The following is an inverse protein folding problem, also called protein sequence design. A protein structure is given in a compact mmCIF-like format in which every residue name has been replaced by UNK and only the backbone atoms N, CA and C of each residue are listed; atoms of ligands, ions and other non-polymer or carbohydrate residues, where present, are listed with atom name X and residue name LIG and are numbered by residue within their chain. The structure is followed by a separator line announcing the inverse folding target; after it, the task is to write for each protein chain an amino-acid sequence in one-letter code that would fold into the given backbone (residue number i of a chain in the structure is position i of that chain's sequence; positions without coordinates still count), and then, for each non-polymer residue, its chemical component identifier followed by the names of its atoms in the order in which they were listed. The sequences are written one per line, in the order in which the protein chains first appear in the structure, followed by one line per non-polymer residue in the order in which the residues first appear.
data_IF_402276835208
#
_entry.id   IF_402276835208
#
_cell.length_a   1.000
_cell.length_b   1.000
_cell.length_c   1.000
_cell.angle_alpha   90.00
_cell.angle_beta   90.00
_cell.angle_gamma   90.00
#
_symmetry.space_group_name_H-M   'P 1'
#
loop_
_entity.id
_entity.type
_entity.pdbx_description
1 polymer ?
#
# COMPACT_ATOMS: atom_id res chain seq x y z
N UNK A 1 56.12 33.07 -24.07
CA UNK A 1 55.18 33.10 -23.29
C UNK A 1 53.66 32.54 -23.37
N UNK A 2 53.70 31.52 -23.21
CA UNK A 2 53.87 30.82 -21.54
C UNK A 2 52.68 31.19 -21.01
N UNK A 3 51.46 29.90 -20.67
CA UNK A 3 51.21 29.60 -19.60
C UNK A 3 49.74 28.89 -20.04
N UNK A 4 49.45 27.74 -19.86
CA UNK A 4 48.69 26.56 -19.54
C UNK A 4 47.97 26.77 -18.45
N UNK A 5 47.20 26.48 -18.25
CA UNK A 5 46.08 26.37 -17.70
C UNK A 5 44.94 25.00 -17.60
N UNK A 6 45.77 24.05 -17.22
CA UNK A 6 44.96 22.61 -16.78
C UNK A 6 43.23 22.83 -16.12
N UNK A 7 42.58 22.47 -16.46
CA UNK A 7 41.31 21.70 -15.96
C UNK A 7 41.55 20.27 -15.51
N UNK A 8 41.28 20.20 -14.64
CA UNK A 8 41.55 18.97 -13.96
C UNK A 8 39.93 18.36 -13.84
N UNK A 9 39.41 17.77 -14.55
CA UNK A 9 37.80 16.91 -14.85
C UNK A 9 38.07 15.52 -13.57
N UNK A 10 37.99 16.25 -11.97
CA UNK A 10 37.73 14.84 -11.13
C UNK A 10 36.70 14.01 -11.62
N UNK A 11 36.44 13.12 -12.46
CA UNK A 11 35.75 11.89 -12.85
C UNK A 11 35.77 11.17 -11.54
N UNK A 12 35.06 11.01 -10.56
CA UNK A 12 34.87 10.47 -9.59
C UNK A 12 34.19 9.02 -9.94
N UNK A 13 35.36 7.98 -9.85
CA UNK A 13 35.40 6.77 -10.05
C UNK A 13 33.70 6.13 -8.51
N UNK A 14 32.64 5.22 -9.13
CA UNK A 14 31.45 4.46 -8.12
C UNK A 14 32.20 3.35 -7.80
N UNK A 15 33.59 3.05 -8.04
CA UNK A 15 34.00 1.85 -7.19
C UNK A 15 34.52 1.72 -5.84
N UNK A 16 34.63 3.34 -5.49
CA UNK A 16 35.39 3.33 -3.90
C UNK A 16 34.51 3.21 -2.88
N UNK A 17 33.12 2.90 -2.76
CA UNK A 17 32.19 2.52 -1.86
C UNK A 17 32.06 1.18 -1.42
N UNK A 18 33.28 0.20 -1.61
CA UNK A 18 32.66 -0.87 -1.54
C UNK A 18 33.96 -1.54 -0.74
N UNK A 19 34.51 -0.65 0.47
CA UNK A 19 35.99 -1.30 0.74
C UNK A 19 36.22 -0.61 2.39
N UNK A 20 34.90 -1.12 3.08
CA UNK A 20 34.67 -0.91 4.54
C UNK A 20 33.58 -1.43 5.51
N UNK A 21 33.83 -2.78 5.41
CA UNK A 21 33.46 -3.95 7.01
C UNK A 21 33.98 -5.19 6.32
N UNK A 22 35.19 -5.85 6.63
CA UNK A 22 35.75 -6.84 7.06
C UNK A 22 37.06 -6.65 8.14
N UNK A 23 36.27 -6.85 9.02
CA UNK A 23 36.86 -6.94 10.75
C UNK A 23 36.71 -8.26 11.12
N UNK A 24 37.62 -9.14 10.55
CA UNK A 24 37.66 -10.18 12.11
C UNK A 24 36.30 -10.49 13.47
N UNK A 25 35.98 -11.80 12.68
CA UNK A 25 35.48 -12.87 13.97
C UNK A 25 36.34 -13.93 13.57
N UNK A 26 36.60 -14.49 14.59
CA UNK A 26 37.60 -15.92 14.70
C UNK A 26 36.96 -16.93 14.84
N UNK A 27 37.55 -17.79 13.95
CA UNK A 27 37.26 -19.12 14.01
C UNK A 27 37.50 -19.79 15.33
N UNK A 28 35.60 -20.60 15.54
CA UNK A 28 35.43 -21.36 16.49
C UNK A 28 35.42 -23.09 15.55
N UNK A 29 35.51 -23.57 16.27
CA UNK A 29 35.60 -25.20 15.92
C UNK A 29 34.37 -25.55 15.46
N UNK A 30 33.02 -26.58 14.47
CA UNK A 30 32.36 -27.02 15.11
C UNK A 30 32.56 -28.37 15.92
N UNK A 31 31.47 -28.57 16.67
CA UNK A 31 31.28 -29.87 17.29
C UNK A 31 30.66 -31.22 16.03
N UNK A 32 31.15 -32.00 16.12
CA UNK A 32 31.67 -33.61 15.81
C UNK A 32 29.94 -33.97 15.42
N UNK A 33 29.67 -34.50 14.43
CA UNK A 33 28.69 -35.44 14.23
C UNK A 33 28.65 -36.92 14.81
N UNK A 34 27.62 -37.35 15.70
CA UNK A 34 27.04 -38.84 16.01
C UNK A 34 27.06 -39.44 15.10
N UNK A 35 27.49 -40.92 15.00
CA UNK A 35 28.06 -41.96 14.25
C UNK A 35 26.41 -42.52 13.46
N UNK A 36 26.84 -42.93 12.47
CA UNK A 36 25.48 -44.25 11.30
C UNK A 36 25.21 -45.59 12.77
N UNK A 37 23.77 -45.61 12.56
CA UNK A 37 23.24 -46.96 12.88
C UNK A 37 22.69 -47.58 11.76
N UNK A 38 23.58 -49.26 11.36
CA UNK A 38 23.61 -50.57 10.73
C UNK A 38 22.05 -50.80 9.94
N UNK A 39 22.31 -50.57 8.94
CA UNK A 39 21.22 -51.46 8.19
C UNK A 39 20.56 -53.09 8.48
N UNK A 40 19.36 -53.40 8.61
CA UNK A 40 18.68 -54.44 9.16
C UNK A 40 17.58 -54.76 8.31
N UNK A 41 17.70 -55.93 7.22
CA UNK A 41 16.58 -56.29 6.66
C UNK A 41 16.05 -57.03 7.90
N UNK A 42 14.02 -57.01 6.98
CA UNK A 42 13.57 -58.27 7.25
C UNK A 42 12.29 -57.91 5.95
N UNK A 43 11.97 -58.72 5.20
CA UNK A 43 10.97 -58.25 4.78
C UNK A 43 9.80 -59.53 5.61
N UNK A 44 8.92 -59.19 4.90
CA UNK A 44 7.28 -59.75 5.77
C UNK A 44 5.84 -58.94 4.74
N UNK A 45 5.48 -60.06 3.97
CA UNK A 45 4.14 -59.14 3.44
C UNK A 45 3.15 -60.39 4.90
N UNK A 46 2.02 -59.05 4.92
CA UNK A 46 0.65 -59.72 5.63
C UNK A 46 -0.46 -58.88 5.25
N UNK A 47 -0.59 -59.27 4.16
CA UNK A 47 -2.37 -58.96 4.47
C UNK A 47 -3.25 -59.14 5.57
N UNK A 48 -3.92 -58.24 6.02
CA UNK A 48 -5.16 -58.05 6.48
C UNK A 48 -6.03 -56.77 6.84
N UNK A 49 -7.70 -57.15 6.32
CA UNK A 49 -8.47 -56.33 6.43
C UNK A 49 -8.93 -55.79 8.14
N UNK A 50 -8.82 -54.22 8.53
CA UNK A 50 -9.71 -54.32 9.90
C UNK A 50 -10.05 -52.71 9.88
N UNK A 51 -11.32 -52.83 9.06
CA UNK A 51 -11.90 -51.40 9.52
C UNK A 51 -12.17 -50.86 10.47
N UNK A 52 -11.06 -49.39 10.80
CA UNK A 52 -10.68 -49.02 12.50
C UNK A 52 -11.77 -48.23 12.78
N UNK A 53 -12.50 -47.73 13.40
CA UNK A 53 -13.70 -47.00 13.58
C UNK A 53 -13.36 -45.33 14.01
N UNK A 54 -13.24 -44.68 13.45
CA UNK A 54 -13.06 -43.28 13.67
C UNK A 54 -13.92 -42.92 14.79
N UNK A 55 -13.29 -42.29 15.58
CA UNK A 55 -13.90 -41.95 17.20
C UNK A 55 -14.80 -40.68 16.29
N UNK A 56 -15.88 -40.71 16.86
CA UNK A 56 -16.96 -39.09 16.94
C UNK A 56 -16.82 -38.30 17.35
N UNK A 57 -16.32 -37.24 16.88
CA UNK A 57 -15.98 -35.79 17.30
C UNK A 57 -17.46 -35.33 18.01
N UNK A 58 -17.63 -35.35 19.53
CA UNK A 58 -18.50 -34.75 20.27
C UNK A 58 -19.21 -33.28 19.01
N UNK A 59 -20.64 -33.56 19.42
CA UNK A 59 -20.94 -32.42 18.54
C UNK A 59 -21.17 -31.01 19.50
N UNK A 60 -20.41 -29.74 19.13
CA UNK A 60 -20.68 -28.70 19.83
C UNK A 60 -21.99 -28.00 20.18
N UNK A 61 -22.07 -28.07 22.05
CA UNK A 61 -23.38 -28.11 22.23
C UNK A 61 -23.79 -26.66 21.80
N UNK A 62 -25.04 -26.52 21.12
CA UNK A 62 -25.84 -25.17 20.85
C UNK A 62 -25.81 -24.45 22.13
N UNK A 63 -25.60 -22.82 21.66
CA UNK A 63 -25.43 -21.94 23.09
C UNK A 63 -27.11 -21.90 23.37
N UNK A 64 -27.19 -22.32 24.52
CA UNK A 64 -28.11 -22.04 25.20
C UNK A 64 -29.07 -19.92 24.84
N UNK A 65 -30.37 -20.43 24.17
CA UNK A 65 -31.27 -19.19 24.14
C UNK A 65 -30.43 -18.30 25.05
N UNK A 66 -30.55 -17.28 24.92
CA UNK A 66 -30.43 -15.94 25.46
C UNK A 66 -31.50 -15.50 26.20
N UNK A 67 -31.66 -15.40 27.57
CA UNK A 67 -32.96 -15.11 28.59
C UNK A 67 -33.72 -13.88 28.01
N UNK A 68 -35.02 -13.64 27.45
CA UNK A 68 -35.74 -12.85 27.12
C UNK A 68 -35.57 -12.42 28.57
N UNK A 69 -35.42 -11.20 28.11
CA UNK A 69 -35.67 -10.48 29.80
C UNK A 69 -37.36 -10.04 29.48
N UNK A 70 -37.92 -9.92 30.61
CA UNK A 70 -39.16 -9.95 30.88
C UNK A 70 -39.16 -8.81 31.76
N UNK A 71 -39.75 -7.73 30.69
CA UNK A 71 -39.51 -5.93 31.50
C UNK A 71 -40.82 -6.31 32.31
N UNK A 72 -41.89 -6.92 31.94
CA UNK A 72 -42.91 -6.50 32.31
C UNK A 72 -43.34 -6.55 34.06
N UNK A 73 -42.23 -7.72 34.83
CA UNK A 73 -42.12 -7.19 36.14
C UNK A 73 -41.27 -5.91 36.83
N UNK A 74 -41.33 -4.86 35.95
CA UNK A 74 -40.45 -4.05 36.47
C UNK A 74 -41.66 -2.49 36.67
N UNK A 75 -42.60 -2.81 36.68
CA UNK A 75 -44.01 -1.94 36.22
C UNK A 75 -44.53 -2.20 37.85
N UNK A 76 -43.85 -2.07 38.81
CA UNK A 76 -44.76 -1.63 40.29
C UNK A 76 -45.17 -0.45 40.17
N UNK A 77 -46.78 -0.59 40.03
CA UNK A 77 -47.86 1.21 40.35
C UNK A 77 -47.18 2.06 41.66
N UNK A 78 -46.78 2.81 40.86
CA UNK A 78 -45.99 4.06 41.95
C UNK A 78 -47.55 4.51 42.87
N UNK A 79 -46.98 4.17 44.36
CA UNK A 79 -48.53 4.37 44.95
C UNK A 79 -48.36 5.85 45.15
N UNK A 80 -49.95 6.65 44.68
CA UNK A 80 -50.80 7.29 44.67
C UNK A 80 -50.80 7.91 46.20
N UNK A 81 -49.53 8.88 46.68
CA UNK A 81 -49.86 9.68 47.63
C UNK A 81 -50.99 10.54 47.52
N UNK A 82 -52.14 10.84 48.27
CA UNK A 82 -52.91 11.55 48.35
C UNK A 82 -52.37 13.63 48.66
N UNK A 83 -52.42 13.97 47.52
CA UNK A 83 -52.24 15.55 47.39
C UNK A 83 -53.20 16.35 48.20
N UNK A 84 -52.64 16.74 49.17
CA UNK A 84 -53.56 17.94 50.37
C UNK A 84 -54.07 18.79 49.07
N UNK A 85 -55.85 19.32 49.27
CA UNK A 85 -56.11 19.73 48.36
C UNK A 85 -55.66 21.55 49.06
N UNK A 86 -54.42 21.81 48.06
CA UNK A 86 -54.19 23.34 49.05
C UNK A 86 -54.59 24.02 47.26
N UNK A 87 -55.28 25.15 47.66
CA UNK A 87 -55.90 25.49 46.33
C UNK A 87 -54.71 26.54 46.24
N UNK A 88 -54.54 26.91 44.62
CA UNK A 88 -52.89 26.97 44.22
C UNK A 88 -53.16 28.76 44.58
N UNK A 89 -52.18 29.43 45.30
CA UNK A 89 -51.73 30.42 45.28
C UNK A 89 -51.86 31.24 43.99
N UNK A 90 -52.12 32.82 44.41
CA UNK A 90 -52.55 33.42 42.95
C UNK A 90 -50.86 33.77 42.22
N UNK A 91 -50.11 33.06 41.54
CA UNK A 91 -48.92 33.29 40.90
C UNK A 91 -48.94 34.30 40.41
N UNK A 92 -47.17 34.61 40.81
CA UNK A 92 -46.57 36.03 40.17
C UNK A 92 -47.21 36.69 39.07
N UNK A 93 -47.98 37.60 38.86
CA UNK A 93 -47.98 38.32 37.25
C UNK A 93 -47.18 38.07 36.53
N UNK A 94 -46.61 37.46 35.76
CA UNK A 94 -45.18 36.91 34.79
C UNK A 94 -45.21 38.31 34.13
N UNK A 95 -45.39 39.59 34.00
CA UNK A 95 -45.20 40.41 32.67
C UNK A 95 -43.62 39.99 31.72
N UNK A 96 -44.52 39.25 30.73
CA UNK A 96 -44.10 38.70 29.64
C UNK A 96 -43.32 40.93 29.01
N UNK A 97 -42.14 40.65 29.13
CA UNK A 97 -41.89 41.87 28.60
C UNK A 97 -41.48 41.27 27.16
N UNK A 98 -42.09 41.34 26.41
CA UNK A 98 -41.84 41.60 24.75
C UNK A 98 -41.22 42.24 23.56
N UNK A 99 -39.69 42.82 24.52
CA UNK A 99 -39.01 43.08 24.14
C UNK A 99 -37.88 42.46 23.92
N UNK A 100 -37.83 41.17 24.04
CA UNK A 100 -36.74 40.30 23.86
C UNK A 100 -36.75 39.19 22.73
N UNK A 101 -37.78 39.53 21.72
CA UNK A 101 -37.35 38.49 20.59
C UNK A 101 -36.56 39.13 19.06
N UNK A 102 -35.74 39.71 19.97
CA UNK A 102 -34.61 39.78 18.78
C UNK A 102 -33.82 38.45 18.27
N UNK A 103 -34.24 38.56 16.83
CA UNK A 103 -33.60 37.09 16.20
C UNK A 103 -32.01 36.65 17.00
N UNK A 104 -31.75 35.60 17.34
CA UNK A 104 -30.01 35.98 17.85
C UNK A 104 -29.63 34.94 16.18
N UNK A 105 -29.49 35.78 15.24
CA UNK A 105 -28.75 35.97 13.80
C UNK A 105 -27.58 36.17 14.63
N UNK A 106 -26.88 35.23 15.23
CA UNK A 106 -25.01 35.60 15.84
C UNK A 106 -24.61 34.53 14.30
N UNK A 107 -24.05 35.34 13.24
CA UNK A 107 -23.35 35.06 12.39
C UNK A 107 -22.06 34.87 13.01
N UNK A 108 -21.54 34.04 13.29
CA UNK A 108 -20.11 34.23 14.28
C UNK A 108 -19.20 34.74 12.91
N UNK A 109 -19.08 36.32 13.52
CA UNK A 109 -18.01 37.28 13.23
C UNK A 109 -16.87 36.83 13.56
N UNK A 110 -16.44 36.17 12.71
CA UNK A 110 -15.02 35.72 12.57
C UNK A 110 -13.80 37.30 12.70
N UNK A 111 -12.99 37.13 13.46
CA UNK A 111 -12.24 38.73 13.46
C UNK A 111 -11.31 38.40 12.25
N UNK A 112 -11.80 39.79 11.59
CA UNK A 112 -11.15 40.42 10.52
C UNK A 112 -9.82 39.59 10.32
N UNK A 113 -8.73 39.58 10.89
CA UNK A 113 -7.84 38.52 10.98
C UNK A 113 -7.50 37.38 10.53
N UNK A 114 -8.94 36.29 11.06
CA UNK A 114 -9.37 35.19 10.98
C UNK A 114 -9.94 35.03 9.55
N UNK A 115 -10.68 35.41 9.01
CA UNK A 115 -10.97 35.51 7.52
C UNK A 115 -10.10 35.99 6.32
N UNK A 116 -9.23 36.82 6.98
CA UNK A 116 -7.66 36.96 6.00
C UNK A 116 -6.91 35.72 5.69
N UNK A 117 -6.64 35.26 6.87
CA UNK A 117 -5.92 33.86 7.08
C UNK A 117 -6.82 32.73 6.33
N UNK A 118 -8.09 32.73 6.40
CA UNK A 118 -8.72 31.41 6.10
C UNK A 118 -8.89 31.71 4.31
N UNK A 119 -8.69 33.03 4.00
CA UNK A 119 -9.38 33.33 2.81
C UNK A 119 -7.31 32.93 2.16
N UNK A 120 -6.36 33.33 2.35
CA UNK A 120 -5.08 32.83 2.04
C UNK A 120 -5.04 31.23 1.89
N UNK A 121 -5.37 30.91 3.23
CA UNK A 121 -5.08 29.11 3.16
C UNK A 121 -6.14 28.68 2.49
N UNK A 122 -7.60 29.15 1.63
CA UNK A 122 -8.02 28.77 0.77
C UNK A 122 -7.22 28.93 -0.79
N UNK A 123 -7.05 30.36 -0.98
CA UNK A 123 -6.12 30.39 -1.98
C UNK A 123 -4.57 29.90 -2.24
N UNK A 124 -4.45 29.73 -1.40
CA UNK A 124 -3.05 28.25 -1.20
C UNK A 124 -3.33 27.08 -1.50
N UNK A 125 -4.83 26.84 -1.23
CA UNK A 125 -4.98 25.32 -1.25
C UNK A 125 -5.69 25.16 -3.01
N UNK A 126 -6.43 26.24 -3.18
CA UNK A 126 -6.68 26.12 -4.46
C UNK A 126 -5.73 25.96 -5.98
N UNK A 127 -4.19 27.08 -5.23
CA UNK A 127 -3.60 26.89 -6.33
C UNK A 127 -2.49 25.79 -5.92
N UNK A 128 -2.44 24.95 -4.90
CA UNK A 128 -1.84 23.67 -5.37
C UNK A 128 -3.21 22.79 -5.65
N UNK A 129 -4.09 22.67 -5.66
CA UNK A 129 -5.07 22.12 -6.23
C UNK A 129 -4.78 22.31 -8.05
N UNK A 130 -5.10 23.79 -8.19
CA UNK A 130 -4.82 24.12 -10.20
C UNK A 130 -3.60 23.18 -10.54
N UNK A 131 -2.61 23.41 -9.75
CA UNK A 131 -1.06 23.30 -9.88
C UNK A 131 -0.66 21.92 -10.42
N UNK A 132 -1.26 20.73 -9.44
CA UNK A 132 -1.67 19.39 -9.37
C UNK A 132 -2.21 18.78 -10.23
N UNK A 133 -3.79 19.25 -10.71
CA UNK A 133 -4.11 18.97 -11.61
C UNK A 133 -3.69 19.46 -13.05
N UNK A 134 -3.13 20.27 -13.61
CA UNK A 134 -2.54 20.40 -15.10
C UNK A 134 -1.07 19.49 -14.81
N UNK A 135 -0.54 19.36 -13.57
CA UNK A 135 0.84 18.48 -13.53
C UNK A 135 0.25 16.88 -14.13
N UNK A 136 -1.13 16.72 -13.47
CA UNK A 136 -1.77 15.44 -14.26
C UNK A 136 -1.93 15.30 -15.39
N UNK A 137 -2.25 16.95 -16.20
CA UNK A 137 -2.36 16.57 -17.68
C UNK A 137 -1.31 16.64 -18.60
N UNK A 138 -0.18 17.33 -17.87
CA UNK A 138 1.24 17.12 -18.54
C UNK A 138 2.01 15.93 -18.35
N UNK A 139 1.84 15.22 -17.44
CA UNK A 139 2.46 14.38 -17.21
C UNK A 139 1.50 12.90 -17.66
N UNK A 140 0.40 13.36 -18.30
CA UNK A 140 0.12 12.15 -19.14
C UNK A 140 1.05 12.13 -20.46
N UNK A 141 1.55 13.41 -21.25
CA UNK A 141 2.57 12.80 -22.05
C UNK A 141 3.80 13.23 -21.81
N UNK A 142 4.41 13.83 -20.89
CA UNK A 142 5.66 14.14 -20.27
C UNK A 142 5.91 13.41 -19.29
N UNK A 143 7.08 12.62 -19.39
CA UNK A 143 8.16 12.05 -18.48
C UNK A 143 8.65 12.77 -16.94
N UNK A 144 7.31 12.88 -15.68
CA UNK A 144 8.18 13.56 -14.44
C UNK A 144 8.95 13.34 -13.93
N UNK A 145 10.30 14.33 -13.87
CA UNK A 145 11.38 14.77 -13.35
C UNK A 145 11.77 14.13 -12.09
N UNK A 146 10.95 14.13 -11.27
CA UNK A 146 10.64 13.60 -9.87
C UNK A 146 9.17 13.35 -9.21
N UNK A 147 9.66 12.64 -8.28
CA UNK A 147 7.74 12.63 -7.20
C UNK A 147 7.89 13.42 -6.16
N UNK A 148 6.51 13.74 -5.15
CA UNK A 148 6.70 14.19 -4.33
C UNK A 148 7.43 13.56 -3.42
N UNK A 149 7.23 12.25 -3.66
CA UNK A 149 8.18 11.29 -2.16
C UNK A 149 9.42 11.59 -2.57
N UNK A 150 10.48 11.47 -3.68
CA UNK A 150 12.21 11.71 -4.03
C UNK A 150 11.91 13.32 -3.57
N UNK A 151 11.39 14.26 -3.66
CA UNK A 151 11.04 15.32 -3.36
C UNK A 151 11.50 15.40 -2.01
N UNK A 152 10.49 14.94 -0.98
CA UNK A 152 10.82 14.94 0.22
C UNK A 152 11.72 13.99 0.90
N UNK A 153 12.45 13.33 -0.17
CA UNK A 153 13.62 12.51 0.54
C UNK A 153 14.81 13.67 0.12
N UNK A 154 14.86 14.20 -1.13
CA UNK A 154 15.95 15.18 -1.27
C UNK A 154 16.09 16.57 -0.18
N UNK A 155 15.00 16.57 0.48
CA UNK A 155 14.70 17.71 1.14
C UNK A 155 15.36 17.66 2.26
N UNK A 156 15.17 16.73 2.68
CA UNK A 156 15.65 15.54 4.08
C UNK A 156 17.52 15.25 3.76
N UNK A 157 17.91 15.94 2.84
CA UNK A 157 19.28 15.29 2.72
C UNK A 157 19.72 13.34 2.18
N UNK A 158 18.72 13.20 1.71
CA UNK A 158 18.59 11.05 1.47
C UNK A 158 19.08 11.28 -0.09
N UNK A 159 20.54 10.74 -0.27
CA UNK A 159 20.64 10.41 -1.41
C UNK A 159 19.13 9.55 -2.82
N UNK A 160 18.88 10.36 -3.66
CA UNK A 160 18.24 9.65 -4.89
C UNK A 160 18.68 9.13 -5.58
N UNK A 161 19.12 8.06 -6.07
CA UNK A 161 19.22 7.81 -7.41
C UNK A 161 17.47 7.05 -8.00
N UNK A 162 17.58 7.90 -9.50
CA UNK A 162 16.56 7.51 -10.58
C UNK A 162 16.84 7.34 -11.85
N UNK A 163 16.89 6.31 -12.50
CA UNK A 163 16.75 6.14 -14.13
C UNK A 163 15.70 5.71 -14.47
N UNK A 164 14.97 6.71 -15.43
CA UNK A 164 13.32 6.26 -16.38
C UNK A 164 14.00 5.02 -17.26
N UNK A 165 12.71 4.45 -17.43
CA UNK A 165 12.66 3.15 -18.52
C UNK A 165 11.35 3.58 -18.88
N UNK A 166 10.94 3.80 -20.60
CA UNK A 166 9.84 3.17 -20.70
C UNK A 166 9.55 2.41 -20.70
N UNK A 167 7.76 2.16 -20.73
CA UNK A 167 7.78 0.54 -20.50
C UNK A 167 8.01 -0.56 -21.28
N UNK A 168 7.98 -0.13 -22.54
CA UNK A 168 8.75 -0.99 -23.72
C UNK A 168 10.08 -1.49 -23.21
N UNK A 169 10.88 -0.85 -22.40
CA UNK A 169 12.06 -0.93 -22.26
C UNK A 169 12.24 -1.91 -20.70
N UNK A 170 10.89 -1.92 -20.70
CA UNK A 170 11.03 -2.65 -18.90
C UNK A 170 10.88 -4.50 -19.43
N UNK A 171 11.31 -5.57 -18.28
CA UNK A 171 10.58 -6.34 -18.83
C UNK A 171 9.44 -7.26 -18.14
N UNK A 172 8.32 -7.59 -19.23
CA UNK A 172 7.29 -7.95 -19.47
C UNK A 172 6.85 -8.85 -17.66
N UNK A 173 8.16 -9.20 -17.18
CA UNK A 173 7.57 -10.12 -16.35
C UNK A 173 7.48 -9.37 -14.69
N UNK A 174 8.12 -7.98 -15.09
CA UNK A 174 8.32 -7.17 -14.37
C UNK A 174 6.87 -6.39 -14.04
N UNK A 175 6.28 -5.94 -14.97
CA UNK A 175 4.68 -5.91 -15.51
C UNK A 175 4.00 -6.99 -14.31
N UNK A 176 4.01 -8.10 -15.24
CA UNK A 176 3.18 -8.90 -14.54
C UNK A 176 3.73 -9.20 -12.55
N UNK A 177 4.89 -9.51 -12.30
CA UNK A 177 4.69 -9.81 -11.43
C UNK A 177 4.43 -8.69 -10.04
N UNK A 178 4.79 -7.40 -10.41
CA UNK A 178 4.15 -5.91 -9.86
C UNK A 178 2.33 -5.99 -9.87
N UNK A 179 1.85 -6.49 -10.87
CA UNK A 179 0.74 -6.56 -11.02
C UNK A 179 0.03 -7.69 -10.31
N UNK A 180 0.57 -8.95 -10.17
CA UNK A 180 0.21 -9.85 -9.60
C UNK A 180 0.50 -9.45 -7.90
N UNK A 181 1.54 -8.74 -7.36
CA UNK A 181 1.61 -8.21 -6.31
C UNK A 181 1.02 -7.73 -5.48
N UNK A 182 0.80 -6.40 -6.04
CA UNK A 182 0.17 -5.07 -5.61
C UNK A 182 -1.02 -5.34 -5.86
N UNK A 183 -1.92 -5.46 -7.47
CA UNK A 183 -2.92 -5.29 -7.63
C UNK A 183 -3.46 -6.23 -8.78
N UNK A 184 -3.56 -7.43 -8.58
CA UNK A 184 -4.30 -8.51 -9.40
C UNK A 184 -5.49 -8.32 -10.11
N UNK A 185 -6.66 -7.49 -10.04
CA UNK A 185 -7.10 -6.46 -10.61
C UNK A 185 -7.24 -5.45 -11.32
N UNK A 186 -6.12 -4.82 -11.85
CA UNK A 186 -5.48 -3.76 -11.83
C UNK A 186 -6.26 -3.21 -13.45
N UNK A 187 -6.09 -4.08 -14.83
CA UNK A 187 -7.44 -3.88 -15.72
C UNK A 187 -8.78 -4.13 -15.38
N UNK A 188 -9.46 -4.02 -14.25
CA UNK A 188 -10.94 -4.61 -13.99
C UNK A 188 -11.36 -3.07 -13.45
N UNK A 189 -11.00 -2.06 -12.74
CA UNK A 189 -11.37 -1.63 -11.66
C UNK A 189 -10.47 -0.12 -12.58
N UNK A 190 -11.36 0.83 -11.95
CA UNK A 190 -11.52 2.66 -12.05
C UNK A 190 -10.60 3.25 -10.56
N UNK A 191 -9.07 2.78 -10.68
CA UNK A 191 -8.24 3.45 -10.04
C UNK A 191 -8.21 2.97 -8.35
N UNK A 192 -9.57 2.67 -7.76
CA UNK A 192 -9.58 2.09 -6.49
C UNK A 192 -10.73 0.85 -6.39
N UNK A 193 -10.29 -0.59 -6.42
CA UNK A 193 -10.76 -1.42 -6.23
C UNK A 193 -11.33 -1.51 -4.54
N UNK A 194 -12.68 -1.35 -4.97
CA UNK A 194 -14.00 -1.41 -3.99
C UNK A 194 -14.06 -2.80 -3.54
N UNK A 195 -14.44 -4.04 -3.89
CA UNK A 195 -14.40 -5.31 -3.37
C UNK A 195 -13.23 -5.83 -2.76
N UNK A 196 -12.20 -5.65 -3.11
CA UNK A 196 -10.82 -5.49 -2.48
C UNK A 196 -10.74 -4.72 -1.28
N UNK A 197 -11.19 -3.87 -1.46
CA UNK A 197 -10.91 -3.13 -0.10
C UNK A 197 -12.50 -3.49 0.99
N UNK A 198 -13.37 -3.65 0.63
CA UNK A 198 -14.74 -4.26 1.49
C UNK A 198 -13.91 -5.63 1.84
N UNK A 199 -13.22 -6.44 0.96
CA UNK A 199 -12.61 -8.02 1.78
C UNK A 199 -11.37 -7.63 2.44
N UNK A 200 -11.06 -6.33 2.30
CA UNK A 200 -9.71 -5.98 3.57
C UNK A 200 -10.38 -5.48 4.59
N UNK A 201 -11.61 -5.07 4.90
CA UNK A 201 -12.08 -4.75 6.19
C UNK A 201 -12.22 -5.74 6.71
N UNK A 202 -13.21 -6.53 5.87
CA UNK A 202 -13.74 -8.06 6.57
C UNK A 202 -12.95 -8.79 7.05
N UNK A 203 -11.71 -9.19 6.65
CA UNK A 203 -10.95 -9.91 6.89
C UNK A 203 -9.81 -9.01 8.45
N UNK A 204 -10.31 -8.26 8.34
CA UNK A 204 -9.69 -6.97 9.65
C UNK A 204 -10.05 -7.26 10.82
N UNK A 205 -11.58 -7.49 10.51
CA UNK A 205 -12.62 -7.33 11.96
C UNK A 205 -12.64 -5.99 12.76
N UNK A 206 -11.80 -5.87 14.18
CA UNK A 206 -11.26 -4.58 14.83
C UNK A 206 -10.31 -3.80 14.47
N UNK A 207 -9.28 -4.74 13.43
CA UNK A 207 -8.12 -4.24 13.09
C UNK A 207 -8.43 -3.52 12.26
N UNK A 208 -6.81 -2.87 11.59
CA UNK A 208 -6.95 -2.18 10.76
C UNK A 208 -7.06 -2.49 9.36
N UNK A 209 -7.43 -2.49 8.75
CA UNK A 209 -7.47 -2.58 7.17
C UNK A 209 -6.36 -2.80 6.44
N UNK A 210 -5.65 -3.87 5.74
CA UNK A 210 -4.52 -3.68 5.43
C UNK A 210 -4.38 -4.70 3.66
N UNK A 211 -3.57 -3.94 2.39
CA UNK A 211 -3.43 -4.59 1.63
C UNK A 211 -4.63 -3.98 0.06
N UNK A 212 -5.32 -2.72 0.70
CA UNK A 212 -7.10 -2.52 0.04
C UNK A 212 -6.22 -1.36 -1.17
N UNK A 213 -4.88 -0.96 -1.05
CA UNK A 213 -4.42 0.19 -1.89
C UNK A 213 -3.87 -0.63 -3.03
N UNK A 214 -4.81 0.12 -4.47
CA UNK A 214 -4.11 -0.29 -5.68
C UNK A 214 -3.17 0.43 -5.93
N UNK A 215 -2.43 0.33 -7.10
CA UNK A 215 -1.25 0.53 -7.78
C UNK A 215 -1.73 2.28 -8.58
N UNK A 216 -2.86 2.55 -8.85
CA UNK A 216 -3.25 4.01 -9.20
C UNK A 216 -2.83 4.72 -7.98
N UNK A 217 -3.62 4.42 -6.86
CA UNK A 217 -3.60 5.17 -5.01
C UNK A 217 -2.09 5.46 -5.09
N UNK A 218 -1.71 4.10 -4.92
CA UNK A 218 -0.03 4.18 -4.44
C UNK A 218 0.56 5.33 -5.45
N UNK A 219 0.26 5.57 -7.19
CA UNK A 219 1.42 6.35 -7.81
C UNK A 219 0.56 7.46 -7.49
N UNK A 220 -0.59 8.09 -7.51
CA UNK A 220 -1.10 9.26 -6.89
C UNK A 220 -0.44 9.56 -5.42
N UNK A 221 -0.37 8.80 -4.37
CA UNK A 221 0.20 9.13 -3.27
C UNK A 221 1.47 9.83 -3.40
N UNK A 222 2.68 9.21 -4.21
CA UNK A 222 3.85 8.78 -4.16
C UNK A 222 4.07 10.32 -5.13
N UNK A 223 3.31 10.43 -6.33
CA UNK A 223 3.58 11.20 -7.42
C UNK A 223 3.21 13.00 -6.70
N UNK A 224 1.92 13.13 -6.25
CA UNK A 224 1.45 14.01 -6.07
C UNK A 224 1.15 14.57 -4.63
N UNK A 225 1.29 13.76 -3.35
CA UNK A 225 1.17 13.98 -1.78
C UNK A 225 2.24 13.49 -1.22
N UNK A 226 1.85 14.03 0.10
CA UNK A 226 2.77 13.81 1.20
C UNK A 226 2.89 12.43 1.73
N UNK A 227 3.95 12.52 2.26
CA UNK A 227 3.98 10.48 3.22
C UNK A 227 3.42 10.96 4.83
N UNK A 228 2.45 11.09 4.79
CA UNK A 228 1.87 10.61 6.33
C UNK A 228 0.56 9.40 6.45
N UNK A 229 0.33 9.05 7.69
CA UNK A 229 -0.43 8.09 7.57
C UNK A 229 -2.13 8.81 8.15
N UNK A 230 -2.33 9.72 7.06
CA UNK A 230 -3.33 10.79 7.83
C UNK A 230 -4.85 10.53 7.09
N UNK A 231 -6.02 10.20 7.68
CA UNK A 231 -7.05 10.49 6.63
C UNK A 231 -7.27 10.89 6.09
N UNK A 232 -7.21 12.47 5.94
CA UNK A 232 -7.20 13.60 5.19
C UNK A 232 -6.14 13.77 3.89
N UNK A 233 -5.76 13.02 3.95
CA UNK A 233 -4.26 13.02 2.81
C UNK A 233 -5.22 11.41 2.03
N UNK A 234 -5.56 10.64 2.46
CA UNK A 234 -6.92 9.60 2.04
C UNK A 234 -8.01 10.11 1.05
N UNK A 235 -8.65 11.22 1.55
CA UNK A 235 -9.52 11.63 1.24
C UNK A 235 -9.10 12.66 0.30
N UNK A 236 -8.11 12.74 -0.20
CA UNK A 236 -7.69 13.90 -1.42
C UNK A 236 -7.35 12.79 -2.21
N UNK A 237 -6.33 12.20 -1.88
CA UNK A 237 -5.73 10.43 -2.57
C UNK A 237 -6.90 9.99 -3.45
N UNK A 238 -8.18 9.69 -3.13
CA UNK A 238 -9.35 8.75 -3.89
C UNK A 238 -9.70 9.78 -5.18
N UNK A 239 -9.93 11.32 -4.70
CA UNK A 239 -10.78 11.92 -5.90
C UNK A 239 -9.43 12.33 -6.88
N UNK A 240 -8.43 12.55 -6.42
CA UNK A 240 -7.48 12.30 -7.50
C UNK A 240 -6.97 11.06 -8.56
N UNK A 241 -7.00 9.95 -7.15
CA UNK A 241 -6.79 8.99 -8.49
C UNK A 241 -8.14 8.35 -9.63
N UNK A 242 -9.42 8.89 -9.19
CA UNK A 242 -10.47 8.83 -10.17
C UNK A 242 -10.15 10.08 -11.02
N UNK A 243 -9.34 10.98 -10.88
CA UNK A 243 -9.12 11.38 -12.17
C UNK A 243 -7.98 11.72 -13.01
N UNK A 244 -6.99 11.08 -12.44
CA UNK A 244 -5.61 10.30 -12.91
C UNK A 244 -6.21 9.31 -14.10
N UNK A 245 -7.05 8.42 -13.61
CA UNK A 245 -7.73 7.28 -14.04
C UNK A 245 -8.62 7.89 -15.41
N UNK A 246 -9.17 8.61 -15.34
CA UNK A 246 -9.80 9.44 -16.29
C UNK A 246 -9.16 9.75 -17.48
N UNK A 247 -7.60 10.17 -17.29
CA UNK A 247 -7.24 11.41 -17.86
C UNK A 247 -5.97 10.18 -18.73
N UNK A 248 -5.31 9.28 -17.79
CA UNK A 248 -4.39 8.15 -18.36
C UNK A 248 -4.70 6.83 -18.51
N UNK A 249 -4.21 6.17 -19.96
CA UNK A 249 -4.57 4.75 -19.89
C UNK A 249 -3.82 4.34 -18.76
N UNK A 250 -3.96 3.03 -18.85
CA UNK A 250 -4.09 2.02 -17.64
C UNK A 250 -2.01 1.69 -17.76
N UNK A 251 -1.78 1.70 -18.90
CA UNK A 251 -0.26 1.66 -19.52
C UNK A 251 0.71 2.84 -18.87
N UNK A 252 0.17 4.05 -19.20
CA UNK A 252 0.87 5.26 -18.56
C UNK A 252 0.92 5.34 -17.00
N UNK A 253 -0.06 4.47 -16.34
CA UNK A 253 0.08 4.74 -15.23
C UNK A 253 0.55 3.57 -14.51
N UNK A 254 0.97 2.27 -15.26
CA UNK A 254 2.20 1.25 -14.78
C UNK A 254 3.20 1.84 -15.49
N UNK A 255 3.42 2.64 -16.28
CA UNK A 255 4.85 3.45 -16.43
C UNK A 255 4.87 4.09 -15.25
N UNK A 256 4.66 5.27 -15.17
CA UNK A 256 4.89 6.52 -14.36
C UNK A 256 5.20 5.52 -12.77
N UNK A 257 4.38 4.85 -12.16
CA UNK A 257 4.60 3.54 -11.14
C UNK A 257 5.77 2.92 -11.02
N UNK A 258 6.17 2.17 -12.19
CA UNK A 258 7.61 1.33 -12.22
C UNK A 258 8.78 2.65 -12.10
N UNK A 259 8.98 3.34 -12.79
CA UNK A 259 9.84 4.76 -12.32
C UNK A 259 9.60 5.43 -11.28
N UNK A 260 8.74 5.91 -10.31
CA UNK A 260 8.32 6.59 -9.50
C UNK A 260 8.83 5.68 -7.99
N UNK A 261 8.22 4.82 -8.04
CA UNK A 261 8.21 3.19 -6.55
C UNK A 261 9.43 3.53 -6.19
N UNK A 262 9.53 3.68 -4.96
CA UNK A 262 11.26 3.35 -4.05
C UNK A 262 11.12 1.41 -4.09
N UNK A 263 12.30 1.25 -4.37
CA UNK A 263 12.63 -0.59 -4.91
C UNK A 263 13.72 -0.75 -3.68
N UNK A 264 14.05 0.24 -2.96
CA UNK A 264 15.58 -0.05 -1.93
C UNK A 264 15.73 1.81 -1.43
N UNK A 265 16.42 1.44 0.00
CA UNK A 265 16.58 3.01 0.09
C UNK A 265 17.25 3.83 -0.81
N UNK A 266 16.68 4.71 -0.92
CA UNK A 266 16.74 6.47 -1.68
C UNK A 266 17.03 5.76 -3.35
N UNK A 267 16.43 4.13 -3.46
CA UNK A 267 16.20 3.83 -5.33
C UNK A 267 15.09 3.70 -5.66
N UNK A 268 15.05 4.54 -6.60
CA UNK A 268 13.68 5.21 -7.43
C UNK A 268 13.52 4.71 -8.66
N UNK A 269 12.83 3.95 -9.44
CA UNK A 269 12.39 3.26 -10.38
C UNK A 269 12.56 1.92 -10.85
N UNK A 270 12.31 1.26 -11.91
CA UNK A 270 12.66 -0.26 -11.93
C UNK A 270 13.96 -0.58 -12.54
N UNK A 271 14.80 0.64 -13.11
CA UNK A 271 16.16 0.20 -13.92
C UNK A 271 16.79 0.51 -13.06
N UNK A 272 16.98 1.68 -11.97
CA UNK A 272 17.83 1.87 -11.29
C UNK A 272 17.98 0.60 -9.97
N UNK A 273 17.09 0.06 -9.51
CA UNK A 273 16.15 -1.34 -9.02
C UNK A 273 17.28 -2.15 -9.59
N UNK A 274 17.09 -2.55 -11.01
CA UNK A 274 17.22 -3.52 -11.72
C UNK A 274 19.21 -3.41 -11.52
N UNK A 275 19.53 -2.16 -11.90
CA UNK A 275 20.87 -2.53 -11.73
C UNK A 275 21.22 -2.53 -10.12
N UNK A 276 20.80 -2.18 -9.52
CA UNK A 276 21.14 -2.16 -8.09
C UNK A 276 21.69 -3.71 -7.74
N UNK A 277 20.33 -4.47 -7.60
CA UNK A 277 20.17 -5.22 -7.00
C UNK A 277 20.82 -6.79 -7.97
N UNK A 278 20.65 -6.61 -9.28
CA UNK A 278 20.65 -7.67 -9.96
C UNK A 278 21.97 -6.80 -11.18
N UNK A 279 22.76 -6.04 -11.38
CA UNK A 279 23.72 -5.76 -11.93
C UNK A 279 23.52 -5.71 -13.99
N UNK A 280 22.71 -5.53 -14.22
CA UNK A 280 21.61 -5.44 -15.28
C UNK A 280 20.08 -4.33 -15.83
N UNK A 281 20.11 -4.00 -16.64
CA UNK A 281 19.06 -3.41 -17.54
C UNK A 281 17.47 -4.12 -17.30
N UNK A 282 16.57 -3.28 -16.38
CA UNK A 282 15.36 -3.76 -16.38
C UNK A 282 14.67 -4.77 -17.55
N UNK A 283 14.96 -4.70 -18.68
CA UNK A 283 14.72 -4.94 -19.95
C UNK A 283 14.95 -6.32 -19.98
N UNK A 284 15.85 -7.12 -19.31
CA UNK A 284 16.66 -8.31 -18.82
C UNK A 284 16.13 -8.88 -17.95
N UNK A 285 15.41 -8.64 -16.87
CA UNK A 285 14.87 -8.76 -15.56
C UNK A 285 14.10 -10.16 -15.82
N UNK A 286 14.53 -11.52 -15.08
CA UNK A 286 13.59 -12.59 -15.19
C UNK A 286 12.75 -12.71 -14.65
N UNK A 287 11.98 -13.83 -14.60
CA UNK A 287 10.56 -14.36 -13.85
C UNK A 287 11.21 -14.11 -12.43
N UNK A 288 11.98 -14.48 -11.87
CA UNK A 288 12.35 -14.75 -10.25
C UNK A 288 12.70 -13.64 -9.63
N UNK A 289 13.97 -12.76 -10.64
CA UNK A 289 14.25 -11.79 -10.16
C UNK A 289 12.84 -10.09 -10.14
N UNK A 290 12.09 -10.26 -11.18
CA UNK A 290 10.99 -9.85 -10.91
C UNK A 290 10.05 -9.99 -10.07
N UNK A 291 9.82 -11.19 -9.38
CA UNK A 291 9.32 -11.88 -8.43
C UNK A 291 9.46 -11.21 -7.03
N UNK A 292 10.92 -11.35 -7.17
CA UNK A 292 11.72 -10.26 -5.78
C UNK A 292 11.70 -9.28 -5.53
N UNK A 293 11.76 -8.55 -6.68
CA UNK A 293 11.54 -6.80 -7.00
C UNK A 293 10.13 -6.37 -6.33
N UNK A 294 9.43 -7.50 -7.16
CA UNK A 294 7.59 -7.31 -6.70
C UNK A 294 7.41 -7.33 -5.06
N UNK A 295 7.71 -8.19 -3.98
CA UNK A 295 7.41 -8.58 -3.00
C UNK A 295 8.31 -7.62 -2.41
N UNK A 296 9.44 -7.07 -2.59
CA UNK A 296 10.12 -5.84 -2.18
C UNK A 296 9.34 -5.04 -1.91
N UNK A 297 8.51 -3.92 -2.93
CA UNK A 297 7.93 -3.02 -2.89
C UNK A 297 7.34 -2.39 -1.33
N UNK A 298 6.39 -3.05 -1.18
CA UNK A 298 5.66 -2.90 0.03
C UNK A 298 6.50 -2.10 1.38
N UNK A 299 7.76 -2.78 1.33
CA UNK A 299 8.52 -2.12 2.31
C UNK A 299 9.83 -2.51 1.63
N UNK A 300 10.41 -1.63 1.10
CA UNK A 300 11.72 -1.70 -0.02
C UNK A 300 13.03 -1.52 0.86
N UNK A 301 12.88 -1.04 1.99
CA UNK A 301 14.03 -0.85 3.15
C UNK A 301 13.85 -1.68 4.00
N UNK A 302 13.40 -3.05 4.41
CA UNK A 302 13.69 -4.12 4.77
C UNK A 302 13.42 -5.59 4.07
N UNK A 303 13.24 -5.41 2.91
CA UNK A 303 13.24 -6.32 1.84
C UNK A 303 14.32 -5.71 0.82
N UNK A 304 15.73 -6.14 0.98
CA UNK A 304 16.14 -6.53 0.01
C UNK A 304 15.84 -7.70 -1.38
N UNK A 305 15.81 -6.77 -2.41
CA UNK A 305 15.41 -8.00 -4.02
C UNK A 305 16.41 -8.83 -3.93
N UNK A 306 18.22 -8.49 -4.03
CA UNK A 306 19.25 -9.32 -4.44
C UNK A 306 19.99 -10.19 -3.47
N UNK A 307 19.25 -9.78 -2.52
CA UNK A 307 19.42 -10.57 -1.27
C UNK A 307 18.12 -10.78 -0.28
N UNK A 308 17.19 -11.74 -0.80
CA UNK A 308 16.46 -11.63 0.14
C UNK A 308 16.41 -13.20 0.87
N UNK A 309 15.97 -12.43 2.35
CA UNK A 309 15.75 -13.65 3.66
C UNK A 309 14.60 -14.53 3.08
N UNK A 310 14.49 -15.62 3.90
CA UNK A 310 13.72 -16.94 3.86
C UNK A 310 12.72 -16.40 3.87
N UNK A 311 11.58 -15.46 4.35
CA UNK A 311 10.25 -14.61 3.86
C UNK A 311 9.99 -14.20 3.04
N UNK A 312 10.98 -13.57 2.60
CA UNK A 312 10.92 -13.00 0.89
C UNK A 312 11.16 -13.64 0.05
N UNK A 313 11.86 -14.65 -0.30
CA UNK A 313 12.18 -15.48 -0.98
C UNK A 313 10.61 -16.38 -0.80
N UNK A 314 9.86 -16.79 0.20
CA UNK A 314 8.74 -17.22 -0.20
C UNK A 314 7.36 -16.65 -0.69
N UNK A 315 7.53 -15.47 -0.74
CA UNK A 315 6.63 -14.91 -0.90
C UNK A 315 6.94 -14.64 -2.36
N UNK A 316 8.36 -14.32 -2.89
CA UNK A 316 8.91 -14.13 -4.07
C UNK A 316 7.97 -15.66 -4.90
N UNK A 317 8.22 -16.84 -4.45
CA UNK A 317 7.75 -17.96 -4.77
C UNK A 317 6.36 -17.86 -4.78
N UNK A 318 5.70 -17.21 -4.56
CA UNK A 318 4.39 -17.25 -4.53
C UNK A 318 3.74 -16.59 -5.56
N UNK A 319 4.62 -15.38 -5.55
CA UNK A 319 4.40 -14.62 -7.12
C UNK A 319 4.29 -15.46 -8.01
N UNK A 320 5.60 -15.82 -8.22
CA UNK A 320 6.16 -16.86 -9.80
C UNK A 320 4.88 -17.86 -9.74
N UNK A 321 4.12 -18.07 -8.85
CA UNK A 321 3.66 -19.57 -9.03
C UNK A 321 2.30 -18.92 -9.53
N UNK A 322 1.82 -17.74 -9.26
CA UNK A 322 1.11 -16.64 -9.32
C UNK A 322 1.14 -16.01 -11.32
N UNK A 323 2.54 -15.71 -11.55
CA UNK A 323 2.40 -15.33 -12.68
C UNK A 323 2.40 -16.90 -13.83
N UNK A 324 2.92 -17.63 -13.77
CA UNK A 324 2.54 -19.38 -14.12
C UNK A 324 1.30 -19.11 -14.06
N UNK A 325 -0.24 -19.13 -13.18
CA UNK A 325 -0.93 -19.81 -13.08
C UNK A 325 -2.34 -18.21 -13.64
N UNK A 326 -1.67 -16.90 -13.86
CA UNK A 326 -2.46 -16.34 -13.90
C UNK A 326 -2.56 -16.02 -15.66
N UNK A 327 -3.84 -15.87 -15.93
CA UNK A 327 -4.82 -15.30 -17.33
C UNK A 327 -3.98 -14.75 -18.23
N UNK A 328 -3.60 -14.64 -19.15
CA UNK A 328 -2.75 -13.67 -19.99
C UNK A 328 -3.40 -12.15 -19.86
N UNK A 329 -5.15 -12.22 -19.96
CA UNK A 329 -5.76 -10.73 -19.40
C UNK A 329 -5.52 -10.00 -18.15
N UNK A 330 -4.87 -10.92 -17.39
CA UNK A 330 -4.69 -9.66 -16.02
C UNK A 330 -3.57 -8.64 -16.29
N UNK A 331 -2.53 -8.57 -17.83
CA UNK A 331 -1.75 -7.24 -17.99
C UNK A 331 -2.11 -7.28 -19.03
N UNK A 332 -2.90 -7.03 -19.93
CA UNK A 332 -3.62 -6.97 -21.48
C UNK A 332 -3.83 -5.27 -21.20
N UNK A 333 -4.23 -5.14 -20.21
CA UNK A 333 -4.01 -3.10 -20.18
C UNK A 333 -3.17 -2.81 -20.53
N UNK A 334 -1.92 -3.55 -19.97
CA UNK A 334 -0.74 -2.91 -20.20
C UNK A 334 0.26 -2.92 -21.02
N UNK A 335 0.55 -4.49 -21.52
CA UNK A 335 1.29 -5.19 -22.35
C UNK A 335 0.41 -5.15 -23.75
N UNK A 336 -0.79 -5.16 -23.75
CA UNK A 336 -1.72 -5.61 -25.40
C UNK A 336 -1.49 -6.92 -25.30
N UNK A 337 -2.25 -7.30 -26.31
CA UNK A 337 -2.41 -8.74 -27.06
C UNK A 337 -0.99 -9.50 -27.44
N UNK A 338 -0.03 -8.35 -28.11
CA UNK A 338 0.44 -9.33 -28.84
C UNK A 338 2.03 -10.01 -27.93
N UNK A 339 2.15 -9.68 -26.30
CA UNK A 339 3.27 -10.08 -25.30
C UNK A 339 2.21 -11.15 -24.53
N UNK A 340 1.37 -11.41 -24.52
CA UNK A 340 0.41 -12.43 -23.91
C UNK A 340 0.78 -14.02 -24.98
N UNK A 341 1.09 -13.29 -26.29
CA UNK A 341 0.96 -14.52 -27.33
C UNK A 341 2.24 -15.05 -27.10
N UNK A 342 3.43 -14.52 -27.12
CA UNK A 342 4.64 -15.12 -27.11
C UNK A 342 4.98 -16.16 -25.55
N UNK A 343 4.65 -15.74 -24.88
CA UNK A 343 4.64 -16.77 -23.33
C UNK A 343 4.37 -18.28 -23.44
N UNK A 344 3.30 -18.12 -24.59
CA UNK A 344 2.60 -19.70 -24.58
C UNK A 344 3.07 -20.53 -25.75
N UNK A 345 4.36 -20.11 -26.61
CA UNK A 345 5.28 -20.91 -27.57
C UNK A 345 6.19 -21.30 -27.37
N UNK A 346 6.90 -20.79 -25.98
CA UNK A 346 8.30 -21.27 -25.28
C UNK A 346 7.92 -22.24 -24.22
N UNK A 347 7.28 -23.29 -24.97
CA UNK A 347 7.55 -24.81 -24.24
C UNK A 347 8.28 -25.67 -24.85
#
# INVERSE_FOLDING_TARGET
MDRSDDNIDTVVDPQTVRTRSSSRLLHAPLPSQPASLPAGLINGAVTDANAGVVPAVPLAVAPKPAAVFDISALARPVPQLPWPDVAPAPGPKLRVDDSRTAPLETKPAWPGRARKIARAAMLVFAGWLALTLALVVIYRFIDPPFSMLMLQQRITGQAVAQHWAPIDAISPNVVRAVLLSEDGRFCEHWGVDFDEMQNAIERAGDGIPRGASTISMQLTKNMFLWSSKSYLRKAIEIPLTFFIEALWPKRRIMEIYLNIAEWGPGIYGVEAASRYHFNKPAARLNEREAAQLAVALPNPILRDAGDPGPRTQRLAGDILSRMHNAPGSASRCVLGTKTAFRSVFRR
#
